data_IF_912660187639
#
_entry.id   IF_912660187639
#
_cell.length_a   1.000
_cell.length_b   1.000
_cell.length_c   1.000
_cell.angle_alpha   90.00
_cell.angle_beta   90.00
_cell.angle_gamma   90.00
#
_symmetry.space_group_name_H-M   'P 1'
#
loop_
_entity.id
_entity.type
_entity.pdbx_description
1 polymer ?
#
# COMPACT_ATOMS: atom_id res chain seq x y z
N UNK A 1 7.06 4.80 11.64
CA UNK A 1 7.69 3.16 10.75
C UNK A 1 6.58 2.22 10.77
N UNK A 2 5.32 2.59 11.24
CA UNK A 2 4.25 1.62 10.95
C UNK A 2 3.85 1.48 9.28
N UNK A 3 3.16 2.78 8.99
CA UNK A 3 3.10 2.65 7.29
C UNK A 3 3.97 1.94 6.16
N UNK A 4 5.16 2.43 6.30
CA UNK A 4 6.47 2.00 5.39
C UNK A 4 6.46 0.44 5.65
N UNK A 5 6.33 0.08 6.89
CA UNK A 5 6.45 -1.40 6.96
C UNK A 5 5.40 -2.28 6.06
N UNK A 6 4.20 -1.38 6.56
CA UNK A 6 2.71 -2.06 5.88
C UNK A 6 2.71 -1.70 3.97
N UNK A 7 3.26 -0.82 4.00
CA UNK A 7 3.44 -0.95 2.43
C UNK A 7 4.37 -1.86 1.97
N UNK A 8 6.00 -2.20 2.19
CA UNK A 8 6.40 -3.45 2.18
C UNK A 8 6.01 -4.75 2.18
N UNK A 9 5.07 -4.61 2.92
CA UNK A 9 4.49 -5.94 3.25
C UNK A 9 3.09 -6.34 2.22
N UNK A 10 2.66 -5.17 1.73
CA UNK A 10 1.84 -5.39 0.62
C UNK A 10 2.71 -5.53 -1.06
N UNK A 11 3.96 -4.95 -0.96
CA UNK A 11 4.72 -4.95 -1.72
C UNK A 11 5.09 -6.59 -2.40
N UNK A 12 5.28 -7.55 -0.83
CA UNK A 12 5.56 -8.88 -1.16
C UNK A 12 4.43 -9.69 -1.13
N UNK A 13 3.25 -9.17 -0.98
CA UNK A 13 1.81 -10.16 -1.60
C UNK A 13 2.08 -10.00 -2.86
N UNK A 14 2.08 -8.62 -3.37
CA UNK A 14 2.07 -8.27 -4.85
C UNK A 14 3.23 -9.35 -5.64
N UNK A 15 4.35 -9.20 -4.87
CA UNK A 15 5.19 -10.59 -5.64
C UNK A 15 5.09 -11.72 -5.54
N UNK A 16 4.62 -11.97 -4.36
CA UNK A 16 4.19 -13.46 -4.40
C UNK A 16 2.98 -13.92 -5.47
N UNK A 17 2.07 -13.03 -5.35
CA UNK A 17 0.90 -13.17 -6.85
C UNK A 17 1.94 -13.25 -7.88
N UNK A 18 3.11 -12.76 -8.22
CA UNK A 18 3.89 -12.68 -9.68
C UNK A 18 3.61 -11.81 -10.18
N UNK A 19 2.93 -10.55 -9.81
CA UNK A 19 2.80 -9.67 -10.37
C UNK A 19 3.95 -8.83 -11.16
N UNK A 20 3.69 -8.51 -12.26
CA UNK A 20 5.31 -7.85 -13.00
C UNK A 20 4.88 -6.43 -12.41
N UNK A 21 6.14 -5.89 -12.75
CA UNK A 21 6.95 -4.49 -12.27
C UNK A 21 8.29 -4.23 -11.38
N UNK A 22 8.59 -3.01 -11.60
CA UNK A 22 10.61 -3.39 -11.03
C UNK A 22 10.08 -2.41 -10.14
N UNK A 23 8.94 -1.82 -10.04
CA UNK A 23 8.58 -0.54 -8.84
C UNK A 23 6.98 -1.24 -8.11
N UNK A 24 7.02 -0.95 -6.81
CA UNK A 24 5.73 -1.49 -6.38
C UNK A 24 4.17 -0.72 -6.48
N UNK A 25 4.56 0.28 -7.05
CA UNK A 25 3.49 1.41 -8.09
C UNK A 25 3.16 0.73 -9.95
N UNK A 26 4.21 -0.07 -10.12
CA UNK A 26 3.58 -0.97 -11.60
C UNK A 26 3.06 -1.97 -10.78
N UNK A 27 3.90 -2.84 -9.97
CA UNK A 27 3.05 -4.07 -9.16
C UNK A 27 1.20 -3.83 -8.77
N UNK A 28 1.36 -2.40 -8.63
CA UNK A 28 -0.38 -2.22 -7.70
C UNK A 28 -1.15 -1.61 -9.47
N UNK A 29 -0.35 -0.89 -10.22
CA UNK A 29 -1.07 -0.81 -11.47
C UNK A 29 -1.60 -2.48 -11.96
N UNK A 30 -0.84 -3.53 -12.33
CA UNK A 30 -1.22 -5.11 -12.51
C UNK A 30 -2.06 -5.33 -11.38
N UNK A 31 -2.16 -5.01 -10.51
CA UNK A 31 -2.77 -5.47 -9.47
C UNK A 31 -4.76 -4.59 -9.31
N UNK A 32 -4.73 -3.79 -10.01
CA UNK A 32 -5.82 -2.68 -9.99
C UNK A 32 -7.75 -3.41 -10.33
N UNK A 33 -7.42 -4.44 -10.89
CA UNK A 33 -8.52 -5.55 -11.27
C UNK A 33 -9.03 -6.37 -10.17
N UNK A 34 -7.78 -6.58 -9.30
CA UNK A 34 -8.11 -7.42 -8.07
C UNK A 34 -8.23 -6.67 -6.66
N UNK A 35 -7.85 -5.30 -6.56
CA UNK A 35 -8.00 -4.39 -5.55
C UNK A 35 -9.58 -3.57 -5.56
N UNK A 36 -10.45 -3.76 -4.27
CA UNK A 36 -11.59 -3.44 -4.14
C UNK A 36 -11.56 -2.07 -3.77
N UNK A 37 -10.71 -1.61 -3.40
CA UNK A 37 -10.53 0.04 -3.30
C UNK A 37 -9.12 0.89 -3.79
N UNK A 38 -8.90 0.76 -4.86
CA UNK A 38 -7.25 1.14 -5.16
C UNK A 38 -7.31 2.84 -5.24
N UNK A 39 -7.84 3.25 -5.33
CA UNK A 39 -7.83 4.76 -4.61
C UNK A 39 -7.08 4.99 -2.87
N UNK A 40 -7.93 4.18 -1.93
CA UNK A 40 -7.29 3.68 -0.94
C UNK A 40 -6.03 2.84 -0.26
N UNK A 41 -5.31 2.42 -1.86
CA UNK A 41 -3.83 1.69 -1.75
C UNK A 41 -3.54 2.64 -2.20
N UNK A 42 -3.88 3.32 -3.18
CA UNK A 42 -3.11 4.39 -3.88
C UNK A 42 -2.54 5.18 -2.98
N UNK A 43 -3.83 5.82 -1.78
CA UNK A 43 -3.47 7.12 -1.11
C UNK A 43 -2.35 6.61 -0.10
N UNK A 44 -2.65 5.46 0.72
CA UNK A 44 -1.66 4.46 1.71
C UNK A 44 -0.30 4.71 1.27
N UNK A 45 -0.04 3.97 -0.33
CA UNK A 45 1.12 3.88 -1.26
C UNK A 45 2.37 5.18 -1.00
N UNK A 46 1.27 6.54 -1.30
CA UNK A 46 1.88 8.39 -1.71
C UNK A 46 2.01 8.10 -0.08
N UNK A 47 1.38 8.05 0.58
CA UNK A 47 2.10 8.65 2.35
C UNK A 47 2.90 7.49 2.73
N UNK A 48 3.16 6.53 2.27
CA UNK A 48 4.26 5.62 2.67
C UNK A 48 5.79 6.17 2.24
N UNK A 49 5.87 6.70 0.71
CA UNK A 49 6.79 7.13 -0.25
C UNK A 49 7.21 8.67 0.65
N UNK A 50 6.11 9.65 1.00
CA UNK A 50 6.79 11.10 1.53
C UNK A 50 7.18 10.70 2.88
N UNK A 51 6.84 9.43 3.51
CA UNK A 51 7.35 8.87 5.18
C UNK A 51 9.12 8.52 4.82
N UNK A 52 9.17 8.00 3.94
CA UNK A 52 10.41 7.10 3.71
C UNK A 52 11.38 8.76 2.98
N UNK A 53 10.83 9.60 2.65
CA UNK A 53 11.87 10.83 1.81
C UNK A 53 11.86 11.93 3.18
N UNK A 54 11.90 11.38 4.42
CA UNK A 54 11.55 12.01 6.06
C UNK A 54 10.58 13.31 5.88
N UNK A 55 9.67 13.15 5.41
CA UNK A 55 8.69 14.23 5.31
C UNK A 55 7.57 14.28 6.25
N UNK A 56 8.01 14.36 7.19
CA UNK A 56 6.51 14.35 8.53
C UNK A 56 6.34 15.46 8.70
N UNK A 57 6.50 16.47 8.03
CA UNK A 57 5.73 17.92 8.61
C UNK A 57 4.34 17.69 7.89
N UNK A 58 3.30 17.58 8.51
CA UNK A 58 1.69 17.65 8.63
C UNK A 58 1.35 15.91 8.62
N UNK A 59 2.06 15.07 9.06
CA UNK A 59 1.37 14.08 9.08
C UNK A 59 -0.04 13.91 10.09
N UNK A 60 -1.01 13.90 9.38
CA UNK A 60 -2.15 13.34 10.58
C UNK A 60 -2.97 12.46 10.66
N UNK A 61 -3.45 11.93 11.91
CA UNK A 61 -3.47 10.94 12.60
C UNK A 61 -4.21 9.71 11.77
N UNK A 62 -5.57 10.54 11.40
CA UNK A 62 -6.29 10.49 10.05
C UNK A 62 -5.90 9.43 8.87
N UNK A 63 -4.75 10.23 8.64
CA UNK A 63 -4.09 9.61 7.07
C UNK A 63 -3.18 8.59 7.82
N UNK A 64 -2.77 8.02 8.51
CA UNK A 64 -2.07 6.87 9.15
C UNK A 64 -3.34 6.34 9.09
N UNK A 65 -4.30 6.75 10.05
CA UNK A 65 -5.24 5.20 9.98
C UNK A 65 -6.05 4.95 9.11
N UNK A 66 -6.64 5.72 7.63
CA UNK A 66 -7.14 5.61 6.31
C UNK A 66 -5.81 4.58 5.74
N UNK A 67 -4.83 5.43 5.95
CA UNK A 67 -3.85 4.27 4.73
C UNK A 67 -3.62 2.93 5.59
N UNK A 68 -3.25 2.89 6.77
CA UNK A 68 -3.53 1.35 7.48
C UNK A 68 -4.72 0.31 6.93
N UNK A 69 -6.07 0.96 6.99
CA UNK A 69 -7.30 0.64 6.86
C UNK A 69 -7.05 0.31 4.97
N UNK A 70 -6.51 1.07 4.25
CA UNK A 70 -5.76 0.80 3.06
C UNK A 70 -5.20 -0.50 2.53
N UNK A 71 -4.16 -0.59 3.20
CA UNK A 71 -3.27 -1.62 3.26
C UNK A 71 -3.80 -2.93 3.54
N UNK A 72 -4.56 -3.42 4.91
CA UNK A 72 -5.37 -4.18 5.28
C UNK A 72 -6.25 -4.43 3.91
N UNK A 73 -7.13 -3.62 3.62
CA UNK A 73 -8.26 -4.17 2.52
C UNK A 73 -7.34 -4.24 1.08
N UNK A 74 -6.28 -3.97 0.90
CA UNK A 74 -5.30 -4.22 -0.36
C UNK A 74 -4.84 -6.04 0.18
N UNK A 75 -4.52 -6.34 1.64
CA UNK A 75 -3.85 -7.24 1.69
C UNK A 75 -5.05 -8.69 1.86
N UNK A 76 -6.29 -8.27 2.15
CA UNK A 76 -7.50 -9.33 2.16
C UNK A 76 -7.83 -9.38 0.59
N UNK A 77 -7.96 -8.31 -0.17
CA UNK A 77 -8.64 -8.53 -1.75
C UNK A 77 -7.47 -9.55 -2.44
N UNK A 78 -6.15 -9.23 -1.86
CA UNK A 78 -4.81 -10.02 -2.13
C UNK A 78 -4.96 -11.43 -2.05
N UNK A 79 -5.91 -11.70 -1.28
CA UNK A 79 -5.93 -13.29 -0.37
C UNK A 79 -4.55 -13.47 0.86
N UNK A 80 -3.78 -12.25 1.09
CA UNK A 80 -2.90 -12.66 1.72
C UNK A 80 -2.84 -12.11 3.55
N UNK A 81 -4.37 -12.11 3.84
CA UNK A 81 -5.05 -11.29 5.11
C UNK A 81 -6.23 -12.12 5.46
N UNK A 82 -6.68 -12.84 6.38
CA UNK A 82 -7.98 -12.90 6.58
C UNK A 82 -8.79 -11.70 7.41
#
# INVERSE_FOLDING_TARGET
LAIINADKLLDDALKKKRLKGKSMGERLVQAQKELSDNDGVWFAHNLAKKLLNDSYSKLKETEVKKSLVGFRQALRDLGALE
#
